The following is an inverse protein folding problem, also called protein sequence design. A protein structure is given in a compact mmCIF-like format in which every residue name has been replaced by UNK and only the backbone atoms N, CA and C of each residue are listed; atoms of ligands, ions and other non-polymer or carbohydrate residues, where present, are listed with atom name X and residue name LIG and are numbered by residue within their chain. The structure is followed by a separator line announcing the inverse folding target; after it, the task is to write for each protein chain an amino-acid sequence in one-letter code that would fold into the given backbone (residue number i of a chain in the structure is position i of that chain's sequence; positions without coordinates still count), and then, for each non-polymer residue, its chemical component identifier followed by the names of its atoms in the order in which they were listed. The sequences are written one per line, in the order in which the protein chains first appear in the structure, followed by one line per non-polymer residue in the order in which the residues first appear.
data_IF_776636952039
#
_entry.id   IF_776636952039
#
_cell.length_a   1.000
_cell.length_b   1.000
_cell.length_c   1.000
_cell.angle_alpha   90.00
_cell.angle_beta   90.00
_cell.angle_gamma   90.00
#
_symmetry.space_group_name_H-M   'P 1'
#
loop_
_entity.id
_entity.type
_entity.pdbx_description
1 polymer ?
#
# COMPACT_ATOMS: atom_id res chain seq x y z
N UNK A 1 -6.49 2.26 -15.11
CA UNK A 1 -7.67 1.38 -14.69
C UNK A 1 -7.50 1.13 -12.72
N UNK A 2 -8.50 0.30 -12.25
CA UNK A 2 -9.01 0.82 -10.84
C UNK A 2 -8.14 0.09 -10.24
N UNK A 3 -7.17 -0.54 -9.79
CA UNK A 3 -6.68 -1.51 -8.79
C UNK A 3 -7.73 -1.82 -7.46
N UNK A 4 -7.63 -2.48 -6.84
CA UNK A 4 -8.70 -2.74 -5.84
C UNK A 4 -8.06 -3.49 -4.76
N UNK A 5 -8.27 -3.73 -3.62
CA UNK A 5 -7.62 -4.77 -2.22
C UNK A 5 -8.89 -5.89 -2.84
N UNK A 6 -8.25 -7.03 -2.95
CA UNK A 6 -9.01 -7.73 -2.66
C UNK A 6 -9.40 -8.71 -1.69
N UNK A 7 -8.22 -8.75 -0.76
CA UNK A 7 -7.72 -9.32 0.92
C UNK A 7 -7.15 -8.37 1.41
N UNK A 8 -7.23 -8.16 2.68
CA UNK A 8 -6.26 -7.78 3.45
C UNK A 8 -6.50 -8.29 4.88
N UNK A 9 -5.83 -8.11 5.72
CA UNK A 9 -5.68 -9.11 6.92
C UNK A 9 -4.25 -8.34 7.99
N UNK A 10 -4.81 -8.62 9.20
CA UNK A 10 -3.42 -8.23 10.46
C UNK A 10 -2.10 -8.95 10.23
N UNK A 11 -0.73 -9.23 9.75
CA UNK A 11 0.09 -9.92 9.74
C UNK A 11 0.81 -10.21 11.92
N UNK A 12 1.04 -9.09 12.15
CA UNK A 12 1.97 -8.67 13.17
C UNK A 12 1.31 -7.39 13.80
N UNK A 13 1.99 -6.82 14.82
CA UNK A 13 2.11 -6.11 15.53
C UNK A 13 2.30 -4.77 14.77
N UNK A 14 1.48 -3.64 14.33
CA UNK A 14 1.73 -2.86 13.49
C UNK A 14 2.04 -3.44 11.85
N UNK A 15 1.27 -4.32 11.13
CA UNK A 15 1.66 -4.74 10.04
C UNK A 15 0.45 -5.70 9.61
N UNK A 16 0.29 -5.11 7.99
CA UNK A 16 -1.30 -5.83 7.51
C UNK A 16 -0.50 -6.21 5.89
N UNK A 17 -0.97 -7.08 5.71
CA UNK A 17 -0.62 -8.21 4.85
C UNK A 17 -2.07 -7.50 3.89
N UNK A 18 -1.90 -7.39 2.52
CA UNK A 18 -3.42 -7.10 1.48
C UNK A 18 -2.50 -7.88 -0.08
N UNK A 19 -3.24 -8.41 -0.62
CA UNK A 19 -3.78 -8.58 -1.96
C UNK A 19 -4.47 -7.78 -2.67
N UNK A 20 -3.81 -7.44 -4.11
CA UNK A 20 -4.89 -6.86 -4.59
C UNK A 20 -4.75 -7.19 -6.02
N UNK A 21 -5.62 -6.81 -7.16
CA UNK A 21 -6.57 -7.62 -8.27
C UNK A 21 -6.13 -7.78 -9.31
N UNK A 22 -4.46 -6.71 -9.29
CA UNK A 22 -3.85 -6.78 -10.66
C UNK A 22 -2.54 -7.68 -9.93
N UNK A 23 -2.49 -7.89 -8.79
CA UNK A 23 -1.18 -8.82 -8.05
C UNK A 23 -1.88 -9.57 -7.09
N UNK A 24 -2.99 -11.17 -7.89
CA UNK A 24 -3.70 -11.70 -7.26
C UNK A 24 -2.89 -12.65 -6.27
N UNK A 25 -1.85 -13.22 -6.96
CA UNK A 25 -0.33 -14.20 -6.31
C UNK A 25 0.50 -13.49 -5.49
N UNK A 26 0.45 -12.52 -5.19
CA UNK A 26 1.39 -11.42 -4.32
C UNK A 26 0.63 -11.40 -3.24
N UNK A 27 1.45 -11.27 -2.06
CA UNK A 27 1.39 -10.67 -0.72
C UNK A 27 1.81 -9.92 -0.41
N UNK A 28 1.26 -8.40 -0.84
CA UNK A 28 1.88 -7.00 0.09
C UNK A 28 1.97 -7.14 1.24
N UNK A 29 3.01 -6.78 1.86
CA UNK A 29 3.12 -6.52 3.62
C UNK A 29 3.43 -5.04 3.64
N UNK A 30 2.27 -4.45 4.33
CA UNK A 30 2.26 -2.61 4.88
C UNK A 30 2.75 -2.87 6.32
N UNK A 31 3.49 -1.66 6.76
CA UNK A 31 3.94 -1.18 7.53
C UNK A 31 3.53 -0.20 8.14
N UNK A 32 3.15 0.24 9.45
CA UNK A 32 2.83 1.84 9.75
C UNK A 32 3.99 2.35 10.28
N UNK A 33 3.65 3.52 9.73
CA UNK A 33 5.35 4.46 10.15
C UNK A 33 4.01 5.55 10.66
N UNK A 34 4.56 5.91 12.31
CA UNK A 34 3.38 7.06 12.49
C UNK A 34 1.76 6.37 12.83
N UNK A 35 1.19 7.58 12.03
CA UNK A 35 -0.30 7.57 11.75
C UNK A 35 -0.63 7.22 9.89
N UNK A 36 0.20 6.77 9.34
CA UNK A 36 -0.14 5.98 8.10
C UNK A 36 0.29 4.92 7.67
N UNK A 37 -0.02 3.58 6.98
CA UNK A 37 0.25 2.73 6.62
C UNK A 37 1.11 2.92 5.47
N UNK A 38 2.80 2.00 4.95
CA UNK A 38 4.00 1.90 4.17
C UNK A 38 4.06 0.71 3.30
N UNK A 39 3.82 0.91 2.23
CA UNK A 39 4.61 -0.36 1.74
C UNK A 39 5.94 -1.04 2.16
N UNK A 40 6.10 -2.44 2.98
CA UNK A 40 7.41 -2.50 3.34
C UNK A 40 8.12 -3.39 2.70
N UNK A 41 7.36 -4.71 1.92
CA UNK A 41 7.92 -5.66 0.95
C UNK A 41 6.80 -5.96 0.16
N UNK A 42 6.75 -7.53 -0.31
CA UNK A 42 6.07 -8.03 -1.27
C UNK A 42 6.23 -9.46 -1.35
N UNK A 43 5.92 -10.39 -0.89
CA UNK A 43 6.15 -11.67 -0.92
C UNK A 43 4.89 -12.85 -1.74
N UNK A 44 5.83 -13.42 -2.37
CA UNK A 44 4.35 -14.17 -3.34
C UNK A 44 4.77 -14.29 -4.80
N UNK A 45 4.39 -15.38 -5.86
CA UNK A 45 3.99 -15.30 -7.15
C UNK A 45 5.22 -14.66 -8.28
N UNK A 46 5.49 -14.77 -9.10
CA UNK A 46 6.21 -14.43 -10.46
C UNK A 46 5.25 -13.44 -10.66
N UNK A 47 6.01 -11.83 -10.70
CA UNK A 47 5.88 -11.18 -11.22
C UNK A 47 5.68 -11.47 -12.79
N UNK A 48 4.26 -11.36 -13.56
CA UNK A 48 3.84 -11.24 -14.92
C UNK A 48 4.14 -10.10 -15.54
N UNK A 49 3.97 -8.65 -14.25
CA UNK A 49 4.53 -7.61 -14.51
C UNK A 49 5.63 -6.95 -13.04
N UNK A 50 6.52 -5.92 -12.89
CA UNK A 50 6.96 -5.67 -11.96
C UNK A 50 6.29 -4.30 -11.48
N UNK A 51 5.52 -4.40 -10.10
CA UNK A 51 4.84 -2.99 -9.72
C UNK A 51 5.58 -2.05 -10.08
N UNK A 52 5.39 -0.80 -10.51
CA UNK A 52 6.06 0.33 -10.95
C UNK A 52 5.57 1.44 -9.45
N UNK A 53 5.97 2.34 -9.09
CA UNK A 53 6.09 3.53 -8.29
C UNK A 53 4.65 3.86 -8.42
N UNK A 54 3.96 4.14 -9.79
CA UNK A 54 2.55 4.13 -9.56
C UNK A 54 1.76 3.14 -9.25
N UNK A 55 2.18 2.11 -9.00
CA UNK A 55 1.14 1.20 -8.58
C UNK A 55 1.28 0.74 -6.83
N UNK A 56 2.44 1.17 -6.78
CA UNK A 56 2.88 0.98 -4.85
C UNK A 56 2.00 2.44 -4.64
N UNK A 57 2.35 3.71 -5.13
CA UNK A 57 1.62 4.48 -4.46
C UNK A 57 0.45 4.38 -4.38
N UNK A 58 -0.61 3.91 -5.51
CA UNK A 58 -1.71 3.33 -5.47
C UNK A 58 -2.63 2.69 -4.65
N UNK A 59 -1.58 1.35 -4.23
CA UNK A 59 -1.73 0.21 -3.08
C UNK A 59 -1.98 1.04 -1.92
N UNK A 60 -0.88 1.93 -1.60
CA UNK A 60 -0.67 2.72 -0.33
C UNK A 60 -2.36 3.31 -0.07
N UNK A 61 -2.28 4.41 -0.91
CA UNK A 61 -3.50 5.12 -0.92
C UNK A 61 -4.72 3.88 -0.78
N UNK A 62 -4.84 2.86 -1.26
CA UNK A 62 -6.14 2.41 -0.85
C UNK A 62 -6.19 1.68 0.60
N UNK A 63 -5.01 1.38 1.09
CA UNK A 63 -4.99 0.94 2.46
C UNK A 63 -4.99 1.98 3.63
N UNK A 64 -4.80 3.10 2.70
CA UNK A 64 -5.08 3.97 4.14
C UNK A 64 -6.34 4.37 4.37
N UNK A 65 -6.91 4.61 3.01
CA UNK A 65 -8.27 4.77 2.54
C UNK A 65 -8.91 3.62 3.62
N UNK A 66 -9.03 2.45 3.47
CA UNK A 66 -9.68 1.57 4.43
C UNK A 66 -9.32 1.34 5.53
N UNK A 67 -8.32 1.85 6.07
CA UNK A 67 -7.97 1.92 7.61
C UNK A 67 -7.82 3.49 7.94
N UNK A 68 -8.44 4.06 7.27
CA UNK A 68 -9.18 5.30 7.77
C UNK A 68 -7.60 6.61 7.90
N UNK A 69 -6.83 6.08 7.76
CA UNK A 69 -5.18 6.85 7.77
C UNK A 69 -5.04 7.65 6.70
N UNK A 70 -5.85 7.76 5.59
CA UNK A 70 -5.06 9.14 3.68
C UNK A 70 -5.19 9.87 4.08
N UNK A 71 -5.87 11.61 5.12
CA UNK A 71 -5.27 11.90 5.35
C UNK A 71 -4.20 12.27 5.84
N UNK A 72 -3.95 11.71 6.65
CA UNK A 72 -2.34 11.24 6.97
C UNK A 72 -1.38 11.46 6.17
N UNK A 73 -1.67 10.25 5.24
CA UNK A 73 -0.67 9.79 4.17
C UNK A 73 -0.39 11.30 3.00
N UNK A 74 -1.94 11.73 2.81
CA UNK A 74 -1.78 12.83 1.86
C UNK A 74 -1.28 13.75 2.15
N UNK A 75 -1.35 14.23 3.15
CA UNK A 75 -0.57 15.47 4.63
C UNK A 75 1.44 15.15 4.21
N UNK A 76 2.03 13.72 4.14
CA UNK A 76 2.62 13.63 3.75
C UNK A 76 3.49 13.91 2.47
N UNK A 77 2.75 12.88 1.22
CA UNK A 77 2.81 13.48 0.10
C UNK A 77 2.93 14.71 -0.52
N UNK A 78 1.42 15.49 0.10
CA UNK A 78 2.03 17.28 -0.58
C UNK A 78 2.88 17.88 0.26
N UNK A 79 3.79 17.59 1.68
CA UNK A 79 4.56 17.92 2.28
C UNK A 79 6.36 17.76 1.05
N UNK A 80 6.10 16.46 0.21
CA UNK A 80 6.90 15.85 -0.44
C UNK A 80 6.92 16.93 -1.65
N UNK A 81 6.40 17.44 -2.09
CA UNK A 81 5.84 17.81 -3.60
C UNK A 81 6.27 19.56 -3.40
N UNK A 82 6.19 19.90 -1.73
CA UNK A 82 6.14 21.54 -1.80
C UNK A 82 7.25 21.83 -1.06
N UNK A 83 8.49 20.89 -1.32
CA UNK A 83 10.11 21.30 -1.50
C UNK A 83 10.60 21.50 -2.78
N UNK A 84 10.17 22.36 -3.85
CA UNK A 84 10.89 23.18 -4.59
C UNK A 84 11.13 24.32 -4.48
#
# INVERSE_FOLDING_TARGET
MNMKIVQWAYARKYQIKAVFDDFPETVFLFRRIGEFYFLFSCSGGEFTRLPERSDYNRMEELINEELGTLEHYLNRRSNRLGAS
#
